data_IF_736215543236
#
_entry.id   IF_736215543236
#
_cell.length_a   1.000
_cell.length_b   1.000
_cell.length_c   1.000
_cell.angle_alpha   90.00
_cell.angle_beta   90.00
_cell.angle_gamma   90.00
#
_symmetry.space_group_name_H-M   'P 1'
#
loop_
_entity.id
_entity.type
_entity.pdbx_description
1 polymer ?
#
# COMPACT_ATOMS: atom_id res chain seq x y z
N UNK A 1 -18.66 -20.80 -23.91
CA UNK A 1 -17.78 -20.54 -23.42
C UNK A 1 -17.64 -19.19 -22.68
N UNK A 2 -18.05 -18.64 -21.43
CA UNK A 2 -18.56 -17.98 -20.66
C UNK A 2 -16.97 -16.85 -20.52
N UNK A 3 -17.16 -15.48 -21.79
CA UNK A 3 -15.99 -15.41 -21.09
C UNK A 3 -15.12 -14.78 -19.92
N UNK A 4 -14.08 -15.53 -19.06
CA UNK A 4 -14.05 -14.64 -17.87
C UNK A 4 -14.13 -12.79 -18.17
N UNK A 5 -14.99 -12.45 -17.01
CA UNK A 5 -15.22 -10.76 -16.81
C UNK A 5 -14.04 -10.84 -15.83
N UNK A 6 -12.49 -10.77 -16.66
CA UNK A 6 -12.17 -10.12 -15.68
C UNK A 6 -12.20 -8.99 -15.04
N UNK A 7 -12.01 -8.35 -13.79
CA UNK A 7 -11.95 -7.64 -12.59
C UNK A 7 -10.77 -6.49 -12.74
N UNK A 8 -10.98 -5.29 -13.01
CA UNK A 8 -9.93 -4.19 -13.26
C UNK A 8 -10.19 -3.56 -11.74
N UNK A 9 -10.67 -3.71 -10.64
CA UNK A 9 -10.65 -2.76 -9.58
C UNK A 9 -9.13 -2.57 -9.20
N UNK A 10 -7.78 -3.21 -9.38
CA UNK A 10 -6.76 -2.93 -9.25
C UNK A 10 -6.28 -1.56 -10.39
N UNK A 11 -7.16 -0.97 -11.17
CA UNK A 11 -7.03 0.03 -11.87
C UNK A 11 -6.93 1.34 -10.98
N UNK A 12 -7.81 1.42 -11.03
CA UNK A 12 -8.13 2.42 -9.65
C UNK A 12 -6.92 3.35 -8.49
N UNK A 13 -6.47 2.44 -7.98
CA UNK A 13 -4.98 2.81 -7.37
C UNK A 13 -4.03 2.74 -8.01
N UNK A 14 -3.98 2.09 -9.06
CA UNK A 14 -2.56 2.48 -9.72
C UNK A 14 -2.53 3.69 -10.27
N UNK A 15 -3.79 4.11 -11.58
CA UNK A 15 -3.76 5.76 -11.50
C UNK A 15 -3.70 6.39 -10.57
N UNK A 16 -3.97 6.14 -9.71
CA UNK A 16 -4.22 7.05 -8.43
C UNK A 16 -2.81 7.44 -7.76
N UNK A 17 -1.73 6.09 -7.61
CA UNK A 17 -0.70 5.93 -7.18
C UNK A 17 0.14 6.52 -8.06
N UNK A 18 0.44 6.13 -9.54
CA UNK A 18 0.80 6.83 -10.50
C UNK A 18 0.96 8.37 -10.77
N UNK A 19 0.43 8.92 -10.95
CA UNK A 19 -0.58 10.46 -11.09
C UNK A 19 0.42 11.41 -9.82
N UNK A 20 0.26 10.72 -8.29
CA UNK A 20 0.59 10.92 -7.02
C UNK A 20 1.96 10.98 -7.02
N UNK A 21 2.82 9.74 -7.56
CA UNK A 21 4.10 9.62 -7.52
C UNK A 21 4.58 10.34 -8.78
N UNK A 22 3.93 10.78 -9.94
CA UNK A 22 4.59 11.97 -11.12
C UNK A 22 4.60 13.07 -10.60
N UNK A 23 3.38 13.35 -9.22
CA UNK A 23 3.74 15.04 -8.59
C UNK A 23 5.19 14.79 -7.69
N UNK A 24 5.66 13.74 -7.11
CA UNK A 24 7.06 13.57 -6.34
C UNK A 24 7.87 13.91 -7.56
N UNK A 25 8.34 13.17 -8.61
CA UNK A 25 9.14 12.89 -9.46
C UNK A 25 7.92 12.42 -10.79
N UNK A 26 9.25 12.93 -11.78
CA UNK A 26 8.80 13.00 -13.46
C UNK A 26 9.68 11.48 -13.64
N UNK A 27 10.69 11.54 -13.24
CA UNK A 27 11.62 9.84 -12.84
C UNK A 27 10.44 9.01 -12.29
N UNK A 28 10.01 8.90 -11.71
CA UNK A 28 8.82 8.04 -11.20
C UNK A 28 7.84 6.87 -12.55
N UNK A 29 7.90 7.69 -13.71
CA UNK A 29 7.09 7.10 -14.95
C UNK A 29 7.78 6.31 -15.35
N UNK A 30 9.24 5.84 -14.93
CA UNK A 30 10.04 4.62 -15.23
C UNK A 30 9.88 3.69 -14.96
N UNK A 31 8.79 3.89 -13.70
CA UNK A 31 8.21 3.16 -12.84
C UNK A 31 6.62 2.23 -13.53
N UNK A 32 6.02 2.96 -13.82
CA UNK A 32 4.79 2.88 -14.94
C UNK A 32 4.66 1.64 -15.79
N UNK A 33 6.09 1.33 -16.08
CA UNK A 33 6.04 -0.71 -16.69
C UNK A 33 5.95 -1.59 -15.89
N UNK A 34 6.71 -1.37 -14.79
CA UNK A 34 6.75 -2.55 -13.79
C UNK A 34 5.77 -2.40 -12.60
N UNK A 35 4.97 -1.34 -12.68
CA UNK A 35 3.42 -1.24 -12.47
C UNK A 35 2.56 -1.95 -12.89
N UNK A 36 1.88 -1.80 -14.02
CA UNK A 36 1.54 -2.53 -15.00
C UNK A 36 1.17 -3.74 -15.11
N UNK A 37 3.02 -4.15 -15.30
CA UNK A 37 3.26 -5.63 -15.07
C UNK A 37 2.73 -6.36 -13.89
N UNK A 38 3.09 -5.16 -12.58
CA UNK A 38 2.63 -5.67 -11.43
C UNK A 38 1.48 -6.27 -11.12
N UNK A 39 0.47 -5.54 -11.95
CA UNK A 39 -0.98 -5.72 -11.53
C UNK A 39 -1.50 -7.31 -12.18
N UNK A 40 -0.36 -7.71 -13.03
CA UNK A 40 -0.55 -8.85 -13.43
C UNK A 40 0.09 -9.92 -12.91
N UNK A 41 1.36 -9.57 -12.23
CA UNK A 41 2.73 -10.05 -11.72
C UNK A 41 2.80 -9.79 -10.64
N UNK A 42 2.65 -10.47 -8.96
CA UNK A 42 2.74 -10.29 -8.00
C UNK A 42 4.00 -9.49 -7.70
N UNK A 43 5.05 -10.62 -8.14
CA UNK A 43 6.75 -10.21 -8.69
C UNK A 43 6.69 -8.64 -8.76
N UNK A 44 6.99 -8.41 -9.97
CA UNK A 44 6.85 -7.10 -10.56
C UNK A 44 5.58 -5.90 -9.47
N UNK A 45 4.47 -6.32 -9.01
CA UNK A 45 4.39 -5.35 -8.69
C UNK A 45 5.30 -5.27 -7.01
N UNK A 46 5.54 -6.11 -6.34
CA UNK A 46 6.74 -6.09 -5.25
C UNK A 46 7.77 -4.98 -5.78
N UNK A 47 8.51 -5.25 -6.97
CA UNK A 47 9.39 -4.26 -7.76
C UNK A 47 9.05 -2.93 -7.66
N UNK A 48 7.81 -2.91 -8.33
CA UNK A 48 6.81 -1.26 -7.99
C UNK A 48 6.81 -0.68 -7.22
N UNK A 49 6.63 -1.70 -5.54
CA UNK A 49 6.52 -1.30 -4.54
C UNK A 49 7.38 -0.55 -3.79
N UNK A 50 8.76 -1.71 -4.19
CA UNK A 50 10.00 -1.05 -3.37
C UNK A 50 10.60 0.05 -4.76
N UNK A 51 11.01 -0.26 -5.69
CA UNK A 51 10.81 0.86 -6.09
C UNK A 51 10.61 2.29 -6.57
N UNK A 52 8.82 2.39 -5.51
CA UNK A 52 8.28 3.61 -5.23
C UNK A 52 8.77 3.96 -3.69
N UNK A 53 8.79 3.11 -3.02
CA UNK A 53 9.91 3.41 -1.53
C UNK A 53 11.27 4.13 -1.58
N UNK A 54 12.06 3.29 -2.10
CA UNK A 54 13.23 4.11 -2.65
C UNK A 54 13.28 5.17 -3.35
N UNK A 55 12.21 5.54 -4.17
CA UNK A 55 12.40 6.74 -4.84
C UNK A 55 11.77 7.62 -3.93
N UNK A 56 10.69 7.37 -2.97
CA UNK A 56 10.28 8.37 -1.68
C UNK A 56 11.20 9.06 -0.99
N UNK A 57 12.00 8.30 -0.42
CA UNK A 57 13.05 7.95 0.22
C UNK A 57 13.88 8.49 -0.08
N UNK A 58 14.42 8.61 -1.17
CA UNK A 58 15.48 9.34 -2.08
C UNK A 58 14.97 10.73 -2.27
N UNK A 59 13.80 10.87 -1.84
CA UNK A 59 13.55 12.49 -2.37
C UNK A 59 12.91 13.15 -1.36
N UNK A 60 13.25 12.35 -0.20
CA UNK A 60 12.95 12.75 1.59
C UNK A 60 11.05 12.90 1.71
N UNK A 61 10.22 12.48 0.90
CA UNK A 61 9.12 12.55 0.66
C UNK A 61 8.31 11.67 1.85
N UNK A 62 7.86 12.24 3.40
CA UNK A 62 7.26 11.47 3.77
C UNK A 62 5.52 12.07 4.30
N UNK A 63 5.06 12.02 5.20
CA UNK A 63 4.46 12.53 5.83
C UNK A 63 2.81 11.27 5.11
N UNK A 64 1.87 11.77 5.33
CA UNK A 64 0.25 11.79 4.98
C UNK A 64 0.88 11.61 3.19
N UNK A 65 0.80 11.68 2.63
CA UNK A 65 1.58 11.91 1.02
C UNK A 65 2.52 10.81 0.82
N UNK A 66 3.46 10.25 1.69
CA UNK A 66 4.17 9.35 1.07
C UNK A 66 3.31 8.41 1.80
N UNK A 67 3.11 7.60 2.63
CA UNK A 67 2.28 6.75 3.24
C UNK A 67 0.84 6.65 2.31
N UNK A 68 0.44 7.68 1.80
CA UNK A 68 -1.35 7.47 1.09
C UNK A 68 -0.59 7.44 -0.36
N UNK A 69 0.70 7.32 -1.02
CA UNK A 69 1.34 6.19 -2.72
C UNK A 69 2.05 4.98 -1.97
N UNK A 70 2.48 4.76 -0.53
CA UNK A 70 2.84 3.77 -0.52
C UNK A 70 1.62 2.39 -0.40
N UNK A 71 0.27 3.17 0.03
CA UNK A 71 -0.83 2.32 0.28
C UNK A 71 -1.47 1.94 -0.75
N UNK A 72 -1.49 3.09 -1.79
CA UNK A 72 -1.82 3.00 -3.23
C UNK A 72 -1.29 1.97 -3.75
N UNK A 73 0.26 1.93 -4.16
CA UNK A 73 0.22 1.18 -4.91
C UNK A 73 0.40 -0.41 -3.89
N UNK A 74 0.77 -0.75 -2.62
CA UNK A 74 -0.06 -1.80 -2.18
C UNK A 74 -1.16 -2.10 -2.63
N UNK A 75 -2.09 -1.60 -2.41
CA UNK A 75 -3.61 -1.64 -3.21
C UNK A 75 -3.45 -2.21 -4.61
N UNK A 76 -2.90 -1.36 -5.21
CA UNK A 76 -2.97 -1.89 -6.35
C UNK A 76 -2.25 -3.39 -6.73
N UNK A 77 -1.29 -3.81 -5.95
CA UNK A 77 -0.18 -5.18 -6.45
C UNK A 77 -1.33 -6.21 -5.55
N UNK A 78 -2.01 -5.81 -4.28
CA UNK A 78 -3.02 -7.05 -3.81
C UNK A 78 -4.33 -7.00 -4.39
N UNK A 79 -5.05 -6.21 -4.95
CA UNK A 79 -5.84 -5.91 -5.58
C UNK A 79 -6.21 -6.68 -6.77
N UNK A 80 -4.99 -6.59 -7.68
CA UNK A 80 -4.11 -6.85 -9.15
C UNK A 80 -4.39 -8.68 -8.65
N UNK A 81 -3.83 -9.06 -7.71
CA UNK A 81 -3.97 -10.44 -6.85
C UNK A 81 -5.22 -10.96 -6.72
N UNK A 82 -6.01 -9.87 -6.07
CA UNK A 82 -7.36 -10.53 -5.61
C UNK A 82 -8.00 -10.72 -6.96
N UNK A 83 -7.79 -9.84 -8.21
CA UNK A 83 -8.94 -9.74 -9.39
C UNK A 83 -8.85 -10.83 -10.44
N UNK A 84 -6.84 -11.77 -10.00
CA UNK A 84 -6.95 -12.84 -10.96
C UNK A 84 -7.64 -13.89 -10.02
N UNK A 85 -7.38 -14.47 -8.59
CA UNK A 85 -7.91 -14.95 -7.75
C UNK A 85 -9.32 -15.02 -8.07
N UNK A 86 -10.21 -13.89 -8.71
CA UNK A 86 -11.46 -14.02 -8.66
C UNK A 86 -12.13 -13.87 -6.77
N UNK A 87 -11.38 -13.34 -5.94
CA UNK A 87 -12.04 -13.03 -4.38
C UNK A 87 -13.12 -12.75 -4.34
N UNK A 88 -13.74 -13.13 -3.74
CA UNK A 88 -15.27 -12.12 -3.42
C UNK A 88 -14.69 -10.75 -2.36
N UNK A 89 -15.71 -9.99 -2.41
CA UNK A 89 -16.21 -8.16 -2.64
C UNK A 89 -15.30 -8.26 -1.27
N UNK A 90 -15.84 -8.84 -0.37
CA UNK A 90 -15.92 -8.31 1.16
C UNK A 90 -13.97 -8.42 1.17
N UNK A 91 -13.39 -9.17 0.91
CA UNK A 91 -11.93 -8.97 0.71
C UNK A 91 -11.56 -7.53 0.33
N UNK A 92 -11.89 -6.96 -0.81
CA UNK A 92 -11.54 -5.90 -1.56
C UNK A 92 -11.85 -4.84 -0.23
N UNK A 93 -13.04 -4.87 0.38
CA UNK A 93 -13.21 -4.04 1.34
C UNK A 93 -12.50 -3.38 2.64
N UNK A 94 -11.81 -5.30 2.93
CA UNK A 94 -11.35 -5.21 4.00
C UNK A 94 -9.78 -4.67 3.77
N UNK A 95 -9.21 -4.78 2.74
CA UNK A 95 -7.98 -4.49 2.10
C UNK A 95 -8.07 -2.60 2.28
N UNK A 96 -9.04 -2.68 1.81
CA UNK A 96 -9.43 -1.20 1.55
C UNK A 96 -9.30 -0.38 2.94
N UNK A 97 -9.89 -0.77 3.65
CA UNK A 97 -10.18 -0.10 5.53
C UNK A 97 -8.87 -0.68 5.99
N UNK A 98 -8.16 -2.01 5.86
CA UNK A 98 -6.69 -1.70 6.37
C UNK A 98 -5.73 -1.12 6.00
N UNK A 99 -6.07 -0.09 4.25
CA UNK A 99 -4.63 0.48 3.66
C UNK A 99 -5.30 1.96 4.27
N UNK A 100 -6.40 2.21 4.38
CA UNK A 100 -6.95 3.31 5.27
C UNK A 100 -6.84 3.48 6.85
N UNK A 101 -6.40 2.64 6.94
CA UNK A 101 -5.75 3.01 8.96
C UNK A 101 -4.69 3.18 8.83
N UNK A 102 -3.44 3.05 7.99
CA UNK A 102 -2.48 3.48 8.13
C UNK A 102 -2.47 5.34 8.11
N UNK A 103 -3.35 5.87 7.46
CA UNK A 103 -3.30 7.51 7.88
C UNK A 103 -3.90 7.75 9.15
N UNK A 104 -4.85 7.05 9.85
CA UNK A 104 -5.39 7.69 11.30
C UNK A 104 -4.10 7.19 12.44
N UNK A 105 -3.59 5.83 11.89
CA UNK A 105 -2.43 5.66 12.92
C UNK A 105 -1.29 5.70 12.63
N UNK A 106 -0.71 6.68 11.55
CA UNK A 106 0.41 7.82 10.94
C UNK A 106 0.26 9.35 12.12
N UNK A 107 -0.97 9.79 11.81
CA UNK A 107 -1.11 10.37 12.69
C UNK A 107 -1.93 10.63 14.19
N UNK A 108 -1.70 9.18 14.28
CA UNK A 108 -1.34 8.94 16.06
C UNK A 108 0.12 8.83 16.44
N UNK A 109 0.93 8.29 15.28
CA UNK A 109 2.23 8.04 16.15
C UNK A 109 2.77 9.81 15.86
N UNK A 110 2.55 10.44 14.78
CA UNK A 110 3.25 11.72 14.54
C UNK A 110 2.75 12.25 16.51
N UNK A 111 1.36 12.28 16.54
CA UNK A 111 0.96 13.54 17.85
C UNK A 111 1.84 12.73 19.07
N UNK A 112 1.98 11.28 18.92
CA UNK A 112 2.78 10.69 20.33
C UNK A 112 4.25 11.35 20.28
N UNK A 113 4.40 10.94 18.98
CA UNK A 113 6.14 11.02 18.41
C UNK A 113 7.46 12.61 19.64
N UNK A 114 6.69 13.33 19.42
CA UNK A 114 7.18 14.60 19.92
C UNK A 114 7.48 13.93 21.96
N UNK A 115 6.77 13.22 22.28
CA UNK A 115 6.81 13.03 23.52
C UNK A 115 7.48 11.87 23.94
N UNK A 116 8.00 11.18 22.92
CA UNK A 116 8.65 9.64 22.75
C UNK A 116 10.67 10.50 22.17
N UNK A 117 11.43 9.64 23.40
CA UNK A 117 12.93 9.88 22.62
C UNK A 117 12.71 9.07 21.73
N UNK A 118 13.65 9.31 21.09
CA UNK A 118 13.50 8.86 18.96
C UNK A 118 13.48 7.71 19.44
N UNK A 119 14.30 6.92 20.08
CA UNK A 119 14.08 5.35 20.42
C UNK A 119 13.31 4.26 20.10
N UNK A 120 12.09 5.37 21.21
CA UNK A 120 11.01 4.27 21.68
C UNK A 120 9.75 4.96 20.36
N UNK A 121 10.12 5.34 19.62
CA UNK A 121 9.45 6.09 18.77
C UNK A 121 9.19 4.87 17.63
N UNK A 122 10.54 3.83 17.36
CA UNK A 122 10.38 2.96 16.11
C UNK A 122 10.08 1.54 17.43
N UNK A 123 10.21 1.40 18.77
CA UNK A 123 9.56 0.55 19.52
C UNK A 123 8.24 0.48 19.48
N UNK A 124 7.69 1.35 19.63
CA UNK A 124 6.31 1.90 19.56
C UNK A 124 5.52 1.41 17.81
N UNK A 125 6.24 2.04 17.10
CA UNK A 125 5.91 1.47 15.70
C UNK A 125 6.10 0.17 15.58
N UNK A 126 6.88 -0.64 16.10
CA UNK A 126 7.26 -2.13 15.85
C UNK A 126 5.75 -2.88 17.00
N UNK A 127 5.72 -2.29 18.22
CA UNK A 127 4.70 -2.63 18.71
C UNK A 127 3.44 -2.52 18.13
N UNK A 128 2.90 -1.78 17.59
CA UNK A 128 1.66 -1.37 16.21
C UNK A 128 1.61 -2.55 15.46
N UNK A 129 2.96 -2.75 14.89
CA UNK A 129 2.59 -3.52 13.87
C UNK A 129 2.51 -5.31 14.63
N UNK A 130 3.23 -5.35 14.90
CA UNK A 130 2.58 -6.86 15.78
C UNK A 130 1.14 -6.84 16.38
N UNK A 131 0.84 -6.02 17.00
CA UNK A 131 -0.79 -5.73 17.56
C UNK A 131 -1.76 -5.73 16.00
N UNK A 132 -1.09 -5.24 15.22
CA UNK A 132 -1.95 -5.62 13.99
C UNK A 132 -1.65 -7.24 13.40
N UNK A 133 -1.07 -7.23 13.12
CA UNK A 133 -0.67 -8.79 13.19
C UNK A 133 -0.81 -9.88 13.69
N UNK A 134 -1.05 -9.38 14.85
CA UNK A 134 -1.99 -10.88 15.94
C UNK A 134 -3.46 -10.19 15.43
N UNK A 135 -3.75 -9.24 15.43
CA UNK A 135 -4.90 -8.80 15.28
C UNK A 135 -5.96 -9.48 13.72
N UNK A 136 -4.74 -9.64 13.11
CA UNK A 136 -5.38 -10.28 11.31
C UNK A 136 -5.08 -11.26 11.62
N UNK A 137 -3.92 -12.19 12.38
CA UNK A 137 -3.59 -13.75 12.43
C UNK A 137 -5.54 -14.23 13.12
N UNK A 138 -5.83 -13.65 14.58
CA UNK A 138 -7.12 -14.21 15.43
C UNK A 138 -8.50 -13.62 14.68
N UNK A 139 -8.59 -12.46 13.22
CA UNK A 139 -9.53 -11.92 12.74
C UNK A 139 -9.51 -13.18 11.55
N UNK A 140 -8.81 -13.92 10.91
CA UNK A 140 -8.88 -15.10 10.25
C UNK A 140 -8.81 -15.99 10.28
N UNK A 141 -9.07 -16.75 11.61
CA UNK A 141 -9.32 -17.85 11.98
C UNK A 141 -11.07 -18.24 12.12
N UNK A 142 -11.91 -17.57 11.78
CA UNK A 142 -13.12 -17.57 11.42
C UNK A 142 -13.89 -17.76 10.05
#
# INVERSE_FOLDING_TARGET
MRKPKRRFHSLIPLVLSIYLLYTVDRWSLLLLPLALLGVQWHFFGMLFLTGAGVLLVYRNVGGVLGITIVALALLTIEMGQMDKEKAPYEHYAVLILAASMSIPTYLLIRTISPFLPRVEVTAVAAGVVLALYLFTRTAGED
#
